data_IF_007787060162
#
_entry.id   IF_007787060162
#
_cell.length_a   1.000
_cell.length_b   1.000
_cell.length_c   1.000
_cell.angle_alpha   90.00
_cell.angle_beta   90.00
_cell.angle_gamma   90.00
#
_symmetry.space_group_name_H-M   'P 1'
#
loop_
_entity.id
_entity.type
_entity.pdbx_description
1 polymer ?
#
# COMPACT_ATOMS: atom_id res chain seq x y z
N UNK A 1 21.56 3.48 -3.43
CA UNK A 1 20.43 2.71 -3.92
C UNK A 1 19.67 2.89 -4.80
N UNK A 2 20.24 2.62 -6.13
CA UNK A 2 19.21 3.72 -7.16
C UNK A 2 18.64 2.96 -7.74
N UNK A 3 17.30 2.95 -7.09
CA UNK A 3 16.11 1.66 -7.45
C UNK A 3 15.01 2.51 -7.70
N UNK A 4 14.52 3.83 -7.48
CA UNK A 4 13.55 4.48 -7.40
C UNK A 4 13.79 5.34 -8.87
N UNK A 5 14.83 5.55 -9.83
CA UNK A 5 14.76 5.56 -11.03
C UNK A 5 13.45 5.20 -12.00
N UNK A 6 12.75 6.61 -12.56
CA UNK A 6 11.87 6.12 -13.15
C UNK A 6 11.97 5.57 -14.54
N UNK A 7 10.99 5.15 -15.09
CA UNK A 7 10.99 5.42 -16.52
C UNK A 7 10.69 6.33 -16.81
N UNK A 8 11.63 7.81 -17.77
CA UNK A 8 11.60 8.57 -18.08
C UNK A 8 10.82 8.37 -19.30
N UNK A 9 9.41 8.73 -19.23
CA UNK A 9 9.04 9.49 -21.07
C UNK A 9 7.69 10.51 -21.02
N UNK A 10 8.00 11.07 -22.04
CA UNK A 10 7.71 12.45 -21.79
C UNK A 10 6.20 12.87 -21.53
N UNK A 11 5.78 12.97 -20.22
CA UNK A 11 4.36 14.06 -19.98
C UNK A 11 4.38 13.61 -18.65
N UNK A 12 5.06 12.61 -17.92
CA UNK A 12 4.87 12.94 -16.10
C UNK A 12 5.68 13.79 -15.33
N UNK A 13 5.14 14.72 -14.77
CA UNK A 13 5.68 16.06 -13.93
C UNK A 13 6.11 15.24 -13.08
N UNK A 14 6.89 15.05 -12.29
CA UNK A 14 7.46 14.84 -10.97
C UNK A 14 7.02 16.20 -10.65
N UNK A 15 6.29 15.70 -9.34
CA UNK A 15 5.91 17.21 -8.20
C UNK A 15 6.94 16.93 -7.34
N UNK A 16 7.36 18.93 -7.13
CA UNK A 16 8.45 19.43 -6.26
C UNK A 16 8.21 18.62 -4.94
N UNK A 17 7.31 17.66 -4.58
CA UNK A 17 7.28 17.15 -3.06
C UNK A 17 7.82 15.37 -3.66
N UNK A 18 8.38 15.23 -5.03
CA UNK A 18 8.87 13.76 -5.09
C UNK A 18 10.49 13.94 -4.81
N UNK A 19 11.01 14.25 -3.46
CA UNK A 19 12.24 14.28 -3.78
C UNK A 19 13.48 13.37 -2.92
N UNK A 20 14.27 13.39 -2.56
CA UNK A 20 15.21 13.05 -1.38
C UNK A 20 14.62 12.43 -0.41
N UNK A 21 13.90 13.49 0.50
CA UNK A 21 13.11 13.23 1.61
C UNK A 21 12.22 12.48 1.56
N UNK A 22 11.39 12.25 0.27
CA UNK A 22 9.99 11.43 0.30
C UNK A 22 10.79 10.12 0.22
N UNK A 23 11.64 9.64 -0.70
CA UNK A 23 11.95 8.70 -0.70
C UNK A 23 12.78 7.93 0.18
N UNK A 24 13.66 8.58 1.03
CA UNK A 24 13.88 8.50 2.43
C UNK A 24 12.56 7.92 3.47
N UNK A 25 11.57 8.72 3.34
CA UNK A 25 9.99 8.24 4.13
C UNK A 25 9.69 6.89 3.39
N UNK A 26 9.40 6.31 2.06
CA UNK A 26 9.53 5.44 1.52
C UNK A 26 9.93 4.25 1.99
N UNK A 27 11.51 4.40 1.92
CA UNK A 27 12.51 3.72 2.35
C UNK A 27 11.91 3.08 4.00
N UNK A 28 11.91 4.55 5.34
CA UNK A 28 11.89 4.46 6.23
C UNK A 28 10.06 2.98 6.73
N UNK A 29 9.21 3.58 5.71
CA UNK A 29 8.11 2.81 5.75
C UNK A 29 7.95 1.41 5.32
N UNK A 30 9.18 0.86 4.16
CA UNK A 30 9.41 -0.32 3.92
C UNK A 30 9.76 -1.23 5.32
N UNK A 31 10.98 -0.30 5.58
CA UNK A 31 11.66 -1.21 6.69
C UNK A 31 10.75 -1.31 7.88
N UNK A 32 9.87 -0.38 8.54
CA UNK A 32 8.82 -0.79 9.22
C UNK A 32 8.13 -1.74 9.14
N UNK A 33 7.67 -2.06 8.32
CA UNK A 33 6.17 -3.28 7.67
C UNK A 33 6.94 -4.10 7.68
N UNK A 34 8.31 -4.34 7.26
CA UNK A 34 9.45 -6.02 7.33
C UNK A 34 9.84 -5.98 8.20
N UNK A 35 9.43 -5.18 9.47
CA UNK A 35 9.59 -5.58 10.80
C UNK A 35 8.62 -6.11 11.32
N UNK A 36 7.20 -5.28 11.57
CA UNK A 36 5.95 -5.78 12.01
C UNK A 36 5.81 -6.84 11.33
N UNK A 37 6.00 -7.17 9.97
CA UNK A 37 5.46 -8.39 9.45
C UNK A 37 6.27 -9.91 9.73
N UNK A 38 7.73 -9.29 10.17
CA UNK A 38 8.72 -10.34 11.13
C UNK A 38 7.76 -10.76 12.37
N UNK A 39 7.83 -9.72 12.72
CA UNK A 39 7.16 -10.04 14.43
C UNK A 39 5.65 -10.66 14.25
N UNK A 40 4.64 -10.57 13.29
CA UNK A 40 3.66 -11.60 13.40
C UNK A 40 3.98 -12.65 12.39
N UNK A 41 5.04 -13.03 11.74
CA UNK A 41 5.56 -14.26 11.33
C UNK A 41 5.76 -15.07 12.89
N UNK A 42 6.84 -14.24 13.30
CA UNK A 42 7.12 -15.36 14.76
C UNK A 42 6.39 -15.61 15.78
N UNK A 43 5.40 -14.38 16.06
CA UNK A 43 4.25 -14.54 17.06
C UNK A 43 2.87 -15.29 16.42
N UNK A 44 2.34 -15.61 15.50
CA UNK A 44 1.10 -16.00 15.18
C UNK A 44 1.34 -16.69 14.03
N UNK A 45 2.42 -16.79 13.52
CA UNK A 45 2.77 -17.76 12.40
C UNK A 45 1.93 -17.44 10.97
N UNK A 46 1.73 -15.96 10.71
CA UNK A 46 1.70 -15.49 9.40
C UNK A 46 2.20 -16.06 8.47
N UNK A 47 1.90 -16.82 7.28
CA UNK A 47 2.21 -17.78 6.30
C UNK A 47 2.27 -18.83 5.92
N UNK A 48 1.67 -19.77 7.36
CA UNK A 48 1.54 -21.12 7.76
C UNK A 48 0.13 -21.03 7.89
N UNK A 49 -0.63 -20.28 7.35
CA UNK A 49 -2.16 -20.82 7.06
C UNK A 49 -2.65 -21.38 5.83
N UNK A 50 -3.61 -22.13 6.17
CA UNK A 50 -3.85 -22.90 5.30
C UNK A 50 -4.46 -21.72 4.18
N UNK A 51 -5.20 -20.58 4.27
CA UNK A 51 -5.69 -20.21 3.12
C UNK A 51 -6.08 -18.76 4.09
N UNK A 52 -6.35 -17.85 3.43
CA UNK A 52 -6.84 -16.22 3.83
C UNK A 52 -8.34 -15.99 3.23
N UNK A 53 -8.90 -15.08 3.84
CA UNK A 53 -10.15 -14.73 3.09
C UNK A 53 -10.30 -12.78 3.24
N UNK A 54 -10.70 -12.35 2.90
CA UNK A 54 -10.93 -10.89 3.33
C UNK A 54 -12.37 -10.55 3.42
N UNK A 55 -13.11 -10.54 4.41
CA UNK A 55 -14.81 -10.20 4.71
C UNK A 55 -14.88 -8.40 4.27
N UNK A 56 -14.94 -8.11 3.06
CA UNK A 56 -15.31 -6.99 2.88
C UNK A 56 -17.05 -6.20 3.55
N UNK A 57 -17.70 -6.98 4.13
CA UNK A 57 -18.56 -6.38 4.86
C UNK A 57 -17.97 -6.18 5.74
N UNK A 58 -17.41 -6.88 6.66
CA UNK A 58 -16.69 -6.44 8.10
C UNK A 58 -16.05 -5.84 8.09
N UNK A 59 -14.94 -5.65 6.32
CA UNK A 59 -13.64 -5.38 6.99
C UNK A 59 -12.90 -5.59 7.72
N UNK A 60 -12.66 -7.33 7.73
CA UNK A 60 -11.56 -8.08 8.43
C UNK A 60 -10.95 -9.08 7.38
N UNK A 61 -9.78 -9.09 7.66
CA UNK A 61 -8.43 -10.28 6.98
C UNK A 61 -8.89 -11.45 7.70
N UNK A 62 -9.35 -13.12 7.39
CA UNK A 62 -8.82 -14.17 7.98
C UNK A 62 -8.02 -14.53 7.76
N UNK A 63 -7.53 -15.44 8.62
CA UNK A 63 -6.26 -16.02 7.99
C UNK A 63 -6.63 -17.68 9.06
N UNK A 64 -6.80 -18.40 8.05
CA UNK A 64 -7.24 -20.23 9.05
C UNK A 64 -6.43 -21.04 8.78
N UNK A 65 -5.80 -21.28 10.00
CA UNK A 65 -5.29 -22.65 10.41
C UNK A 65 -5.43 -23.58 10.75
N UNK A 66 -4.94 -24.67 10.63
CA UNK A 66 -5.44 -26.44 11.16
C UNK A 66 -6.09 -25.90 12.06
N UNK A 67 -5.62 -25.24 13.67
CA UNK A 67 -6.30 -25.75 14.92
C UNK A 67 -7.20 -23.68 15.28
N UNK A 68 -7.16 -23.35 14.41
CA UNK A 68 -7.50 -21.72 14.83
C UNK A 68 -7.68 -20.63 13.64
N UNK A 69 -8.63 -19.81 13.86
CA UNK A 69 -9.04 -18.54 12.86
C UNK A 69 -8.15 -16.77 13.59
N UNK A 70 -7.20 -16.30 12.92
CA UNK A 70 -6.88 -15.10 13.15
C UNK A 70 -7.89 -14.05 12.43
N UNK A 71 -7.88 -12.86 13.31
CA UNK A 71 -8.77 -11.59 12.19
C UNK A 71 -8.26 -10.65 12.68
N UNK A 72 -7.85 -9.67 11.75
CA UNK A 72 -7.61 -8.49 11.82
C UNK A 72 -8.53 -7.68 10.93
N UNK A 73 -8.91 -6.50 11.62
CA UNK A 73 -9.22 -5.59 10.62
C UNK A 73 -8.38 -4.77 9.38
N UNK A 74 -8.88 -4.94 8.20
CA UNK A 74 -7.82 -4.51 7.08
C UNK A 74 -8.12 -3.47 6.44
N UNK A 75 -7.63 -2.39 5.20
CA UNK A 75 -7.70 -1.30 4.68
C UNK A 75 -7.71 -2.06 2.58
N UNK A 76 -8.03 -1.69 1.75
CA UNK A 76 -7.31 -1.51 0.37
C UNK A 76 -6.98 -0.61 0.44
N UNK A 77 -5.59 -0.89 0.06
CA UNK A 77 -4.74 0.59 -0.11
C UNK A 77 -4.99 0.70 -1.81
N UNK A 78 -4.86 -0.17 -2.66
CA UNK A 78 -4.53 -0.12 -4.04
C UNK A 78 -4.42 -1.11 -4.46
N UNK A 79 -4.48 -1.23 -6.16
CA UNK A 79 -4.40 -2.55 -6.87
C UNK A 79 -3.24 -2.39 -7.67
N UNK A 80 -2.17 -3.79 -7.70
CA UNK A 80 -1.18 -3.66 -8.79
C UNK A 80 -1.60 -4.10 -9.80
N UNK A 81 -1.76 -4.23 -10.96
CA UNK A 81 -1.97 -5.11 -11.77
C UNK A 81 -0.62 -5.17 -12.70
N UNK A 82 -0.31 -6.57 -13.04
CA UNK A 82 1.02 -7.19 -13.09
C UNK A 82 1.62 -6.37 -14.53
N UNK A 83 0.49 -7.43 -15.43
CA UNK A 83 0.19 -7.40 -16.83
C UNK A 83 0.96 -6.05 -17.24
N UNK A 84 -0.18 -4.87 -16.59
CA UNK A 84 -0.01 -3.65 -17.20
C UNK A 84 0.71 -2.71 -16.43
N UNK A 85 1.86 -3.23 -15.48
CA UNK A 85 2.49 -2.39 -14.68
C UNK A 85 2.30 -1.34 -14.10
N UNK A 86 1.17 -1.25 -13.74
CA UNK A 86 -0.31 0.14 -13.15
C UNK A 86 -0.69 -0.38 -12.15
N UNK A 87 -0.11 0.66 -11.29
CA UNK A 87 -1.06 1.32 -9.30
C UNK A 87 -2.35 1.35 -9.86
N UNK A 88 -3.55 1.69 -9.16
CA UNK A 88 -4.37 2.26 -9.07
C UNK A 88 -4.60 2.24 -7.68
N UNK A 89 -4.34 3.46 -7.26
CA UNK A 89 -5.82 3.63 -6.02
C UNK A 89 -6.73 2.99 -5.58
N UNK A 90 -7.27 2.98 -4.22
CA UNK A 90 -8.31 2.31 -3.72
C UNK A 90 -9.16 3.78 -3.89
N UNK A 91 -8.84 4.68 -3.14
CA UNK A 91 -9.74 5.91 -3.35
C UNK A 91 -10.01 6.29 -4.73
N UNK A 92 -9.35 5.86 -6.12
CA UNK A 92 -10.13 6.32 -7.22
C UNK A 92 -10.71 5.09 -7.91
N UNK A 93 -10.75 3.91 -6.95
CA UNK A 93 -11.66 2.91 -7.66
C UNK A 93 -13.35 2.79 -6.74
N UNK A 94 -14.07 3.27 -7.73
CA UNK A 94 -15.17 3.55 -7.26
C UNK A 94 -16.30 2.61 -7.38
N UNK A 95 -15.54 1.20 -7.43
CA UNK A 95 -16.28 -0.25 -7.02
C UNK A 95 -15.88 -0.97 -5.20
N UNK A 96 -15.27 -0.14 -4.90
CA UNK A 96 -14.86 -0.61 -3.50
C UNK A 96 -15.68 0.51 -2.62
N UNK A 97 -15.69 -0.27 -1.62
CA UNK A 97 -16.62 0.65 -0.38
C UNK A 97 -16.19 1.77 0.57
N UNK A 98 -16.19 2.96 0.63
CA UNK A 98 -15.73 3.88 1.11
C UNK A 98 -14.79 3.23 2.54
N UNK A 99 -16.05 2.21 3.12
CA UNK A 99 -15.63 1.84 4.69
C UNK A 99 -14.10 1.23 4.22
N UNK A 100 -13.89 0.59 3.31
CA UNK A 100 -12.50 -0.18 3.07
C UNK A 100 -11.36 0.64 2.80
N UNK A 101 -11.87 2.11 2.63
CA UNK A 101 -10.57 2.86 1.38
C UNK A 101 -10.28 4.08 2.23
N UNK A 102 -10.55 3.70 4.05
CA UNK A 102 -10.23 5.23 4.54
C UNK A 102 -8.88 5.49 4.55
N UNK A 103 -8.28 4.56 5.03
CA UNK A 103 -6.34 4.56 4.71
C UNK A 103 -5.96 5.09 3.50
N UNK A 104 -6.39 4.73 2.75
CA UNK A 104 -5.97 4.88 0.81
C UNK A 104 -6.37 6.38 1.20
N UNK A 105 -7.29 6.87 1.20
CA UNK A 105 -7.99 8.62 1.55
C UNK A 105 -7.15 9.37 2.29
N UNK A 106 -6.71 8.67 3.18
CA UNK A 106 -5.53 9.67 4.24
C UNK A 106 -4.21 9.93 3.47
N UNK A 107 -3.65 8.69 3.00
CA UNK A 107 -2.39 8.97 2.26
C UNK A 107 -2.70 9.92 0.81
N UNK A 108 -3.82 10.44 0.34
CA UNK A 108 -4.01 11.21 -0.63
C UNK A 108 -3.83 12.45 0.15
N UNK A 109 -4.72 12.48 1.20
CA UNK A 109 -4.71 13.57 1.58
C UNK A 109 -3.35 14.38 1.99
N UNK A 110 -2.68 13.22 2.67
CA UNK A 110 -1.44 13.81 3.03
C UNK A 110 -0.23 13.90 2.24
N UNK A 111 -0.74 13.27 0.76
CA UNK A 111 0.22 13.48 -0.77
C UNK A 111 -0.55 15.24 -0.97
N UNK A 112 -1.72 15.54 -1.07
CA UNK A 112 -1.91 17.15 -1.52
C UNK A 112 -0.79 18.12 -0.53
N UNK A 113 -1.27 17.74 0.55
CA UNK A 113 -0.37 18.75 1.26
C UNK A 113 0.87 18.77 1.45
N UNK A 114 1.43 18.02 0.28
CA UNK A 114 2.91 17.80 0.09
C UNK A 114 3.34 17.85 -1.85
N UNK A 115 2.46 18.32 -2.32
CA UNK A 115 2.70 18.35 -3.92
C UNK A 115 2.96 17.04 -4.17
N UNK A 116 2.68 16.01 -3.71
CA UNK A 116 2.66 14.61 -4.41
C UNK A 116 1.99 13.90 -4.90
N UNK A 117 2.39 13.93 -6.39
CA UNK A 117 2.00 13.32 -7.81
C UNK A 117 1.33 12.25 -7.81
N UNK A 118 2.63 11.04 -7.44
CA UNK A 118 1.98 9.54 -6.87
C UNK A 118 1.02 9.54 -6.21
N UNK A 119 0.58 9.98 -5.18
CA UNK A 119 0.19 10.01 -3.74
C UNK A 119 -1.47 10.53 -4.37
N UNK A 120 -1.60 11.33 -5.37
CA UNK A 120 -2.99 12.38 -5.71
C UNK A 120 -3.31 12.24 -7.10
N UNK A 121 -2.64 11.52 -8.22
CA UNK A 121 -3.12 10.53 -9.32
C UNK A 121 -3.69 9.27 -9.13
N UNK A 122 -4.50 9.30 -9.50
CA UNK A 122 -5.90 7.92 -9.24
C UNK A 122 -4.47 6.15 -9.63
N UNK A 123 -4.46 6.81 -10.70
CA UNK A 123 -3.31 5.39 -11.70
C UNK A 123 -2.25 6.38 -12.05
N UNK A 124 -1.13 5.29 -11.92
CA UNK A 124 0.03 5.56 -12.54
C UNK A 124 0.93 4.32 -12.94
N UNK A 125 1.79 4.37 -13.67
CA UNK A 125 2.95 3.27 -14.44
C UNK A 125 4.13 2.85 -13.16
N UNK A 126 3.72 1.96 -12.54
CA UNK A 126 4.02 1.45 -11.05
C UNK A 126 4.93 -0.18 -11.09
N UNK A 127 6.39 0.24 -10.77
CA UNK A 127 7.06 -1.20 -10.72
C UNK A 127 6.04 -1.75 -9.17
N UNK A 128 6.42 -3.22 -9.14
CA UNK A 128 5.31 -4.09 -7.68
C UNK A 128 6.21 -3.61 -6.57
N UNK A 129 7.41 -3.13 -6.76
CA UNK A 129 8.71 -2.69 -5.75
C UNK A 129 7.45 -1.32 -5.17
N UNK A 130 7.19 -0.42 -6.32
CA UNK A 130 7.16 0.73 -6.05
C UNK A 130 5.38 0.90 -5.51
N UNK A 131 4.32 -0.29 -5.71
CA UNK A 131 3.17 -0.90 -5.29
C UNK A 131 3.48 -1.00 -3.73
N UNK A 132 4.36 -1.66 -2.92
CA UNK A 132 4.63 -1.94 -1.96
C UNK A 132 4.99 -1.19 -0.93
N UNK A 133 5.84 0.11 -1.98
CA UNK A 133 6.55 1.34 -1.49
C UNK A 133 5.18 2.32 -0.93
N UNK A 134 4.57 2.18 -1.81
CA UNK A 134 3.15 2.82 -1.78
C UNK A 134 2.65 2.18 -0.30
N UNK A 135 1.92 0.84 -0.14
CA UNK A 135 1.39 0.02 0.47
C UNK A 135 1.89 0.09 2.20
N UNK A 136 3.11 0.35 2.14
CA UNK A 136 3.55 0.52 3.16
C UNK A 136 3.97 2.05 3.88
N UNK A 137 3.81 2.95 3.00
CA UNK A 137 3.21 4.71 3.55
C UNK A 137 1.97 4.43 3.97
N UNK A 138 1.15 3.42 3.23
CA UNK A 138 -0.13 3.59 3.73
C UNK A 138 -0.60 2.93 5.16
N UNK A 139 0.39 2.26 5.12
CA UNK A 139 0.31 1.41 6.91
C UNK A 139 1.27 2.42 7.79
N UNK A 140 2.33 2.95 7.41
CA UNK A 140 2.70 3.91 8.63
C UNK A 140 1.54 5.47 8.83
N UNK A 141 0.94 5.40 7.83
CA UNK A 141 0.18 6.28 7.93
C UNK A 141 -1.19 5.95 8.42
N UNK A 142 -1.69 4.60 8.47
CA UNK A 142 -3.04 3.82 8.75
C UNK A 142 -2.74 4.15 10.26
N UNK A 143 -2.04 4.09 11.35
CA UNK A 143 -1.86 3.65 12.05
C UNK A 143 -2.08 1.99 12.72
#
# INVERSE_FOLDING_TARGET
>A
MSWFKLPQRRGMRIGDGENEAFIGTLTDALNAVATVTQAHVSTWGLGQEQRWSFDQDEGLLCWHFDDRIVRAPAQIIGTHAEAEAQWLWAWANPSLAPALTGTARRVREWGRQRGIVRLTQGAWEATEMQAWAMTSLACQLGG
#
